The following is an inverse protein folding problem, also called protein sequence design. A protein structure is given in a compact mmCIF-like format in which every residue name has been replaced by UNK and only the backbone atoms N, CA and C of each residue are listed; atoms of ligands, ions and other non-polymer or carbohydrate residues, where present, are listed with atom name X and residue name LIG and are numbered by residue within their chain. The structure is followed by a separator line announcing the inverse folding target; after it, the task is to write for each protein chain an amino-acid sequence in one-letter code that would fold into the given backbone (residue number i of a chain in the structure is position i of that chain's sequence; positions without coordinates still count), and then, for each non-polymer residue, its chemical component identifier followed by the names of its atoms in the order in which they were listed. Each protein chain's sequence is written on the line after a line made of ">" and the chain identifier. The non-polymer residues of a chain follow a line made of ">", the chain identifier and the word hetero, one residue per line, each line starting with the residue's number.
data_IF_020799995272
#
_entry.id   IF_020799995272
#
_cell.length_a   1.000
_cell.length_b   1.000
_cell.length_c   1.000
_cell.angle_alpha   90.00
_cell.angle_beta   90.00
_cell.angle_gamma   90.00
#
_symmetry.space_group_name_H-M   'P 1'
#
loop_
_entity.id
_entity.type
_entity.pdbx_description
1 polymer ?
#
# COMPACT_ATOMS: atom_id res chain seq x y z
N UNK A 1 -3.79 20.35 -0.73
CA UNK A 1 -2.40 20.16 -0.27
C UNK A 1 -2.27 18.22 0.11
N UNK A 2 -1.77 18.05 -0.49
CA UNK A 2 -1.14 16.71 0.39
C UNK A 2 -0.31 16.21 1.16
N UNK A 3 -0.88 15.85 2.01
CA UNK A 3 -0.17 15.58 3.74
C UNK A 3 0.92 14.57 3.53
N UNK A 4 2.04 15.29 3.94
CA UNK A 4 3.50 14.71 4.09
C UNK A 4 3.72 14.71 5.62
N UNK A 5 3.02 14.40 6.26
CA UNK A 5 3.09 13.48 7.68
C UNK A 5 3.78 12.71 7.41
N UNK A 6 4.35 12.13 8.60
CA UNK A 6 4.57 10.85 9.27
C UNK A 6 3.90 9.80 9.19
N UNK A 7 2.81 10.55 9.98
CA UNK A 7 1.44 9.59 10.47
C UNK A 7 0.88 9.47 9.37
N UNK A 8 0.50 10.08 8.62
CA UNK A 8 -0.07 9.74 6.75
C UNK A 8 0.83 8.41 6.03
N UNK A 9 2.04 8.75 5.74
CA UNK A 9 2.86 7.96 5.40
C UNK A 9 2.79 6.08 6.27
N UNK A 10 2.20 6.44 8.03
CA UNK A 10 2.38 5.27 8.69
C UNK A 10 0.89 4.62 8.32
N UNK A 11 -0.10 5.58 7.81
CA UNK A 11 -1.47 4.87 7.90
C UNK A 11 -1.36 4.62 6.43
N UNK A 12 -0.61 4.58 5.44
CA UNK A 12 -0.54 4.09 4.29
C UNK A 12 0.06 2.79 3.95
N UNK A 13 1.28 2.32 5.50
CA UNK A 13 1.82 1.44 5.24
C UNK A 13 0.91 0.75 6.42
N UNK A 14 0.17 0.63 7.09
CA UNK A 14 -1.06 -0.13 7.48
C UNK A 14 -2.16 -0.17 6.59
N UNK A 15 -2.22 0.49 5.76
CA UNK A 15 -3.33 0.05 4.74
C UNK A 15 -2.84 -1.27 3.91
N UNK A 16 -1.26 -0.82 3.82
CA UNK A 16 -1.01 -2.03 2.53
C UNK A 16 -0.65 -3.27 3.05
N UNK A 17 -0.33 -3.20 4.56
CA UNK A 17 -0.42 -4.59 5.27
C UNK A 17 -1.69 -5.52 5.34
N UNK A 18 -2.76 -5.03 5.22
CA UNK A 18 -4.63 -5.15 5.59
C UNK A 18 -4.71 -5.28 4.31
N UNK A 19 -4.20 -5.07 3.02
CA UNK A 19 -4.44 -5.34 1.47
C UNK A 19 -3.60 -6.52 1.44
N UNK A 20 -2.37 -6.91 1.68
CA UNK A 20 -1.73 -7.53 1.59
C UNK A 20 -2.41 -9.37 2.51
N UNK A 21 -3.03 -8.56 3.50
CA UNK A 21 -3.43 -9.96 4.47
C UNK A 21 -4.88 -10.13 3.98
N UNK A 22 -5.76 -9.23 3.36
CA UNK A 22 -7.22 -9.33 2.82
C UNK A 22 -6.15 -10.38 1.36
N UNK A 23 -5.51 -10.19 0.49
CA UNK A 23 -5.17 -10.96 -0.55
C UNK A 23 -4.42 -12.05 -0.19
N UNK A 24 -4.03 -12.66 1.09
CA UNK A 24 -3.65 -13.69 1.46
C UNK A 24 -5.13 -14.81 1.57
N UNK A 25 -6.05 -13.67 2.60
CA UNK A 25 -7.32 -15.12 3.29
C UNK A 25 -8.21 -15.01 1.86
N UNK A 26 -8.23 -14.12 0.68
CA UNK A 26 -9.33 -14.41 -0.51
C UNK A 26 -8.44 -15.54 -0.90
N UNK A 27 -7.21 -15.30 -1.27
CA UNK A 27 -6.40 -16.59 -2.14
C UNK A 27 -6.80 -18.11 -1.30
N UNK A 28 -6.97 -18.14 -0.01
CA UNK A 28 -7.15 -19.26 0.84
C UNK A 28 -8.02 -19.80 0.55
N UNK A 29 -9.44 -19.02 0.42
CA UNK A 29 -10.42 -19.01 0.36
C UNK A 29 -11.33 -19.78 -0.70
N UNK A 30 -10.03 -19.07 -1.81
CA UNK A 30 -10.61 -19.66 -3.38
C UNK A 30 -10.29 -21.21 -3.93
N UNK A 31 -9.57 -21.61 -2.72
CA UNK A 31 -9.24 -23.66 -2.71
C UNK A 31 -10.73 -24.05 -2.52
N UNK A 32 -11.44 -23.29 -1.87
CA UNK A 32 -12.91 -23.93 -1.56
C UNK A 32 -14.22 -22.71 -2.00
N UNK A 33 -13.77 -22.54 -3.01
CA UNK A 33 -14.68 -21.88 -4.02
C UNK A 33 -15.49 -23.24 -4.73
N UNK A 34 -16.91 -22.63 -4.55
CA UNK A 34 -18.04 -23.84 -4.66
C UNK A 34 -18.09 -24.14 -6.64
N UNK A 35 -17.56 -23.30 -7.29
CA UNK A 35 -17.36 -23.42 -8.35
C UNK A 35 -16.41 -22.26 -9.00
N UNK A 36 -15.51 -22.38 -10.35
CA UNK A 36 -14.65 -22.07 -11.22
C UNK A 36 -14.67 -20.23 -10.77
N UNK A 37 -15.57 -19.88 -11.47
CA UNK A 37 -16.39 -18.76 -11.60
C UNK A 37 -15.92 -17.63 -10.17
N UNK A 38 -16.51 -18.42 -9.09
CA UNK A 38 -16.05 -17.92 -7.78
C UNK A 38 -14.88 -17.56 -7.44
N UNK A 39 -14.03 -18.70 -7.60
CA UNK A 39 -12.34 -19.06 -7.58
C UNK A 39 -11.75 -17.74 -8.20
N UNK A 40 -12.18 -18.18 -9.52
CA UNK A 40 -11.94 -16.70 -10.56
C UNK A 40 -11.81 -15.55 -10.16
N UNK A 41 -13.10 -15.25 -9.68
CA UNK A 41 -13.67 -14.09 -8.96
C UNK A 41 -12.66 -13.36 -7.87
N UNK A 42 -12.53 -14.38 -6.70
CA UNK A 42 -11.90 -14.35 -5.54
C UNK A 42 -10.19 -14.14 -6.01
N UNK A 43 -9.73 -14.81 -6.72
CA UNK A 43 -8.32 -14.45 -6.77
C UNK A 43 -8.18 -13.03 -7.96
N UNK A 44 -8.96 -12.57 -8.71
CA UNK A 44 -8.82 -11.41 -9.20
C UNK A 44 -9.02 -9.97 -8.46
N UNK A 45 -9.87 -10.68 -7.23
CA UNK A 45 -10.23 -9.68 -6.00
C UNK A 45 -8.77 -9.90 -4.90
N UNK A 46 -8.17 -10.48 -4.93
CA UNK A 46 -6.57 -10.74 -4.72
C UNK A 46 -5.92 -10.13 -4.82
N UNK A 47 -5.76 -10.44 -5.86
CA UNK A 47 -4.67 -9.41 -7.25
C UNK A 47 -5.01 -8.13 -6.98
N UNK A 48 -6.03 -7.62 -7.37
CA UNK A 48 -6.47 -6.05 -7.17
C UNK A 48 -5.76 -5.39 -5.19
N UNK A 49 -5.86 -5.99 -4.60
CA UNK A 49 -5.33 -5.49 -3.61
C UNK A 49 -4.00 -5.72 -2.99
N UNK A 50 -3.49 -7.11 -3.63
CA UNK A 50 -1.90 -6.65 -3.85
C UNK A 50 -1.37 -5.56 -4.70
N UNK A 51 -2.19 -5.32 -6.04
CA UNK A 51 -1.48 -3.82 -6.47
C UNK A 51 -1.93 -2.88 -5.38
N UNK A 52 -3.14 -2.43 -4.82
CA UNK A 52 -3.16 -1.47 -3.85
C UNK A 52 -2.00 -2.07 -3.01
N UNK A 53 -1.53 -2.47 -2.19
CA UNK A 53 -0.57 -2.58 -1.46
C UNK A 53 0.47 -2.05 -1.80
N UNK A 54 1.10 -2.70 -3.15
CA UNK A 54 1.95 -1.82 -3.68
C UNK A 54 2.03 -0.38 -3.88
N UNK A 55 0.97 0.22 -4.69
CA UNK A 55 0.26 1.40 -4.82
C UNK A 55 0.53 2.49 -3.25
N UNK A 56 0.56 1.97 -2.22
CA UNK A 56 0.75 2.13 -0.98
C UNK A 56 1.85 2.38 -0.58
N UNK A 57 2.81 1.53 -0.78
CA UNK A 57 4.01 1.27 -0.12
C UNK A 57 5.06 2.41 -0.97
N UNK A 58 4.36 2.60 -2.31
CA UNK A 58 4.81 3.18 -3.08
C UNK A 58 4.83 5.14 -2.81
N UNK A 59 3.72 5.17 -2.32
CA UNK A 59 3.75 6.57 -2.05
C UNK A 59 3.82 7.21 -0.71
N UNK A 60 3.79 6.16 0.18
CA UNK A 60 4.34 6.16 1.43
C UNK A 60 5.76 6.81 1.56
N UNK A 61 6.81 5.73 0.25
CA UNK A 61 8.34 5.83 0.30
C UNK A 61 8.05 7.40 -0.50
N UNK A 62 7.83 7.37 -1.38
CA UNK A 62 7.56 9.49 -2.36
C UNK A 62 7.27 9.81 -1.25
N UNK A 63 6.34 10.01 -0.05
CA UNK A 63 6.55 11.11 0.91
C UNK A 63 7.56 11.18 2.02
N UNK A 64 8.12 9.94 2.43
CA UNK A 64 8.98 10.13 2.94
C UNK A 64 9.97 10.89 2.53
N UNK A 65 10.58 10.48 1.24
CA UNK A 65 11.62 10.57 0.20
C UNK A 65 11.24 12.67 0.26
N UNK A 66 10.18 12.51 -0.20
CA UNK A 66 10.10 14.50 -0.59
C UNK A 66 10.30 15.05 0.87
N UNK A 67 9.70 14.31 2.07
CA UNK A 67 10.71 14.95 3.38
C UNK A 67 11.49 15.17 3.99
N UNK A 68 12.69 13.90 3.35
CA UNK A 68 14.00 13.96 3.87
C UNK A 68 14.92 15.11 2.80
N UNK A 69 13.97 14.75 1.54
CA UNK A 69 14.89 15.97 0.36
C UNK A 69 14.49 17.45 0.90
N UNK A 70 13.27 17.81 1.50
CA UNK A 70 12.96 19.23 1.73
C UNK A 70 13.58 19.87 3.10
N UNK A 71 13.99 18.54 3.81
CA UNK A 71 14.68 18.92 5.12
C UNK A 71 16.18 19.17 4.85
N UNK A 72 16.78 18.54 3.58
CA UNK A 72 18.10 18.75 3.42
C UNK A 72 18.46 20.16 2.81
N UNK A 73 17.38 20.68 1.86
CA UNK A 73 17.27 21.72 1.30
C UNK A 73 16.64 22.61 2.06
N UNK A 74 16.59 22.79 3.22
CA UNK A 74 16.32 23.63 4.22
C UNK A 74 17.83 23.74 5.00
N UNK A 75 18.58 23.12 5.18
CA UNK A 75 20.10 22.82 5.85
C UNK A 75 20.87 23.44 5.24
N UNK A 76 20.65 23.45 3.92
CA UNK A 76 22.28 24.21 2.49
C UNK A 76 21.58 25.31 2.53
N UNK A 77 20.32 26.26 3.18
CA UNK A 77 19.36 27.56 3.06
C UNK A 77 19.92 28.63 4.10
N UNK A 78 20.57 27.65 5.13
CA UNK A 78 20.86 28.42 6.52
C UNK A 78 22.52 28.27 6.68
N UNK A 79 23.23 27.89 5.86
CA UNK A 79 24.50 27.66 6.14
C UNK A 79 25.32 28.98 4.85
#
# INVERSE_FOLDING_TARGET
>A
MLDLSPDAAQALRTAARLNDSTAYTLRAQADAAPTPAVRDAMLALADRHLRLAVHQRQLARAMDDTRTSGRHGQLDRSA
#
